data_IF_450921905795
#
_entry.id   IF_450921905795
#
_cell.length_a   1.000
_cell.length_b   1.000
_cell.length_c   1.000
_cell.angle_alpha   90.00
_cell.angle_beta   90.00
_cell.angle_gamma   90.00
#
_symmetry.space_group_name_H-M   'P 1'
#
loop_
_entity.id
_entity.type
_entity.pdbx_description
1 polymer ?
#
# COMPACT_ATOMS: atom_id res chain seq x y z
N UNK A 1 20.14 5.04 -12.31
CA UNK A 1 20.27 4.51 -11.70
C UNK A 1 20.53 4.84 -9.99
N UNK A 2 21.66 5.77 -9.94
CA UNK A 2 21.64 6.26 -8.38
C UNK A 2 20.43 6.75 -7.63
N UNK A 3 19.58 7.38 -8.32
CA UNK A 3 17.92 7.40 -7.56
C UNK A 3 17.58 6.84 -7.04
N UNK A 4 17.16 5.32 -8.08
CA UNK A 4 16.92 4.05 -7.74
C UNK A 4 17.76 3.42 -6.76
N UNK A 5 18.78 3.57 -6.25
CA UNK A 5 19.41 2.99 -4.60
C UNK A 5 18.71 3.41 -3.34
N UNK A 6 18.84 5.10 -3.53
CA UNK A 6 18.04 5.96 -2.79
C UNK A 6 16.78 5.41 -2.49
N UNK A 7 16.52 5.80 -3.35
CA UNK A 7 14.53 5.26 -2.90
C UNK A 7 14.47 3.36 -2.88
N UNK A 8 15.28 2.92 -2.90
CA UNK A 8 15.06 1.17 -2.48
C UNK A 8 15.81 1.26 -0.95
N UNK A 9 16.93 2.22 -0.12
CA UNK A 9 17.40 2.10 0.87
C UNK A 9 16.01 3.13 1.53
N UNK A 10 15.53 4.28 1.09
CA UNK A 10 14.46 4.78 1.73
C UNK A 10 13.35 3.74 1.74
N UNK A 11 12.50 3.11 1.30
CA UNK A 11 12.02 2.10 0.89
C UNK A 11 12.31 0.95 2.46
N UNK A 12 12.82 0.79 1.99
CA UNK A 12 13.91 -0.17 3.55
C UNK A 12 13.49 0.52 4.67
N UNK A 13 14.37 1.73 5.21
CA UNK A 13 14.31 2.29 6.16
C UNK A 13 12.83 2.88 6.59
N UNK A 14 12.02 2.90 5.94
CA UNK A 14 10.62 2.93 6.50
C UNK A 14 9.55 2.08 6.23
N UNK A 15 9.70 0.64 5.55
CA UNK A 15 8.67 -0.17 5.59
C UNK A 15 9.29 -1.41 6.81
N UNK A 16 10.71 -1.68 6.94
CA UNK A 16 11.62 -2.80 7.53
C UNK A 16 10.99 -4.15 7.33
N UNK A 17 11.00 -5.26 7.40
CA UNK A 17 10.74 -6.36 7.15
C UNK A 17 9.32 -6.89 7.74
N UNK A 18 8.24 -6.97 7.01
CA UNK A 18 6.97 -6.95 6.67
C UNK A 18 7.06 -9.13 6.58
N UNK A 19 7.57 -9.77 6.37
CA UNK A 19 7.43 -11.03 5.69
C UNK A 19 7.45 -11.93 7.08
N UNK A 20 6.51 -12.91 7.23
CA UNK A 20 7.14 -13.69 8.44
C UNK A 20 6.75 -15.15 7.67
N UNK A 21 7.52 -16.09 8.57
CA UNK A 21 7.00 -17.46 8.18
C UNK A 21 5.75 -18.32 8.11
N UNK A 22 5.35 -18.68 7.67
CA UNK A 22 3.58 -19.35 7.55
C UNK A 22 3.52 -19.82 8.98
N UNK A 23 4.41 -20.75 9.87
CA UNK A 23 3.97 -21.44 10.68
C UNK A 23 3.89 -19.90 11.68
N UNK A 24 4.12 -18.62 11.99
CA UNK A 24 3.83 -17.88 12.42
C UNK A 24 2.55 -16.90 12.19
N UNK A 25 2.01 -17.39 11.14
CA UNK A 25 0.43 -16.69 10.70
C UNK A 25 -0.53 -16.70 11.78
N UNK A 26 -0.46 -17.60 12.89
CA UNK A 26 -2.00 -17.99 13.51
C UNK A 26 -1.35 -17.18 14.80
N UNK A 27 -0.50 -17.01 15.19
CA UNK A 27 -0.20 -16.26 16.54
C UNK A 27 -0.11 -14.96 16.06
N UNK A 28 0.36 -14.36 14.84
CA UNK A 28 0.20 -12.97 14.18
C UNK A 28 -1.34 -12.42 14.28
N UNK A 29 -1.84 -13.32 13.58
CA UNK A 29 -3.61 -12.43 13.77
C UNK A 29 -4.09 -12.64 14.91
N UNK A 30 -3.88 -13.36 15.59
CA UNK A 30 -4.44 -13.67 16.94
C UNK A 30 -3.70 -12.04 17.99
N UNK A 31 -2.77 -12.03 17.56
CA UNK A 31 -1.66 -10.64 18.46
C UNK A 31 -2.33 -9.26 17.42
N UNK A 32 -2.66 -9.54 16.40
CA UNK A 32 -3.36 -8.31 15.41
C UNK A 32 -4.79 -8.13 15.65
N UNK A 33 -5.65 -9.00 16.21
CA UNK A 33 -6.96 -9.24 16.80
C UNK A 33 -7.00 -8.36 18.02
N UNK A 34 -6.14 -8.14 18.91
CA UNK A 34 -6.19 -7.69 20.50
C UNK A 34 -6.81 -5.76 20.29
N UNK A 35 -7.29 -5.54 20.71
CA UNK A 35 -7.82 -4.19 20.55
C UNK A 35 -7.01 -2.81 20.83
N UNK A 36 -5.65 -3.66 21.92
CA UNK A 36 -4.72 -2.59 22.30
C UNK A 36 -3.76 -2.53 21.01
N UNK A 37 -3.65 -3.42 20.19
CA UNK A 37 -2.85 -3.54 18.97
C UNK A 37 -2.41 -2.33 18.18
N UNK A 38 -1.72 -1.34 18.59
CA UNK A 38 -1.30 -0.61 17.37
C UNK A 38 -0.47 -0.83 15.97
N UNK A 39 0.28 -2.00 16.62
CA UNK A 39 1.01 -2.63 15.18
C UNK A 39 0.51 -2.70 13.83
N UNK A 40 -0.53 -3.11 14.04
CA UNK A 40 -1.72 -3.20 13.28
C UNK A 40 -2.04 -2.07 12.22
N UNK A 41 -3.04 -1.46 12.87
CA UNK A 41 -3.54 0.32 12.70
C UNK A 41 -1.68 1.40 11.89
N UNK A 42 -0.97 1.34 12.77
CA UNK A 42 0.36 1.64 12.02
C UNK A 42 0.89 1.40 10.75
N UNK A 43 0.64 -0.58 10.52
CA UNK A 43 1.26 -0.93 9.23
C UNK A 43 0.17 -0.57 8.32
N UNK A 44 -1.29 -0.34 8.66
CA UNK A 44 -2.27 -0.04 8.26
C UNK A 44 -2.23 1.84 7.25
N UNK A 45 -2.11 2.61 8.13
CA UNK A 45 -1.40 3.74 8.25
C UNK A 45 -0.15 3.93 6.93
N UNK A 46 0.73 3.41 7.22
CA UNK A 46 1.91 3.48 6.67
C UNK A 46 1.47 2.99 4.96
N UNK A 47 0.82 1.94 4.83
CA UNK A 47 0.42 1.46 3.56
C UNK A 47 -0.03 2.57 2.76
N UNK A 48 -1.14 2.99 3.58
CA UNK A 48 -2.01 4.30 3.18
C UNK A 48 -0.90 5.69 2.65
N UNK A 49 -0.02 5.99 3.47
CA UNK A 49 0.61 7.07 3.16
C UNK A 49 1.78 6.60 1.77
N UNK A 50 2.19 5.35 1.39
CA UNK A 50 2.89 4.71 0.64
C UNK A 50 2.07 4.25 -0.61
N UNK A 51 1.44 4.25 -0.69
CA UNK A 51 0.22 3.91 -1.63
C UNK A 51 0.12 5.12 -2.42
N UNK A 52 0.38 5.67 -3.98
CA UNK A 52 0.30 7.05 -4.85
C UNK A 52 -0.56 7.30 -4.78
N UNK A 53 -1.11 7.93 -4.82
CA UNK A 53 -2.59 8.74 -5.34
C UNK A 53 -2.16 8.58 -6.84
N UNK A 54 -2.85 7.97 -7.65
CA UNK A 54 -2.99 7.75 -9.08
C UNK A 54 -3.59 9.38 -9.44
N UNK A 55 -2.93 9.85 -10.18
CA UNK A 55 -3.02 11.20 -10.82
C UNK A 55 -3.91 10.92 -12.21
N UNK A 56 -4.42 11.76 -12.90
CA UNK A 56 -5.27 12.14 -14.16
C UNK A 56 -4.18 11.32 -15.35
N UNK A 57 -3.28 11.69 -14.79
CA UNK A 57 -1.71 11.52 -15.85
C UNK A 57 -1.80 9.86 -15.51
N UNK A 58 -1.60 9.37 -14.51
CA UNK A 58 -1.15 7.90 -14.91
C UNK A 58 -2.67 7.05 -15.17
N UNK A 59 -3.48 7.74 -14.94
CA UNK A 59 -4.85 7.12 -15.72
C UNK A 59 -5.47 7.83 -16.96
N UNK A 60 -4.53 7.86 -17.22
CA UNK A 60 -5.30 8.47 -18.48
C UNK A 60 -5.52 7.86 -19.33
N UNK A 61 -5.58 6.41 -19.70
CA UNK A 61 -6.14 5.72 -20.33
C UNK A 61 -7.56 5.24 -19.79
N UNK A 62 -7.89 5.42 -18.45
CA UNK A 62 -9.05 5.30 -17.93
C UNK A 62 -10.41 6.42 -18.25
N UNK A 63 -9.37 7.91 -18.21
CA UNK A 63 -10.05 8.80 -18.24
C UNK A 63 -10.82 9.61 -19.63
N UNK A 64 -9.90 8.94 -20.55
CA UNK A 64 -10.79 9.00 -21.61
C UNK A 64 -12.08 9.09 -22.20
N UNK A 65 -12.71 9.72 -22.50
CA UNK A 65 -14.32 10.52 -22.95
C UNK A 65 -15.19 8.70 -23.10
N UNK A 66 -14.18 7.79 -24.39
CA UNK A 66 -14.55 6.62 -24.65
C UNK A 66 -14.46 5.48 -23.51
N UNK A 67 -14.25 6.06 -22.54
CA UNK A 67 -13.60 4.79 -21.47
C UNK A 67 -14.47 5.10 -20.38
N UNK A 68 -14.93 6.40 -19.87
CA UNK A 68 -15.66 6.95 -18.98
C UNK A 68 -17.19 5.91 -18.70
N UNK A 69 -17.92 4.98 -19.58
CA UNK A 69 -18.78 3.87 -19.64
C UNK A 69 -18.43 2.54 -19.30
N UNK A 70 -16.84 2.84 -19.12
CA UNK A 70 -16.61 1.41 -19.00
C UNK A 70 -16.08 0.84 -17.54
N UNK A 71 -15.71 2.18 -16.95
CA UNK A 71 -16.09 2.04 -15.20
C UNK A 71 -17.04 2.04 -14.21
N UNK A 72 -17.14 0.79 -13.76
CA UNK A 72 -18.21 1.20 -12.43
C UNK A 72 -18.43 2.03 -11.53
N UNK A 73 -17.43 2.47 -11.34
CA UNK A 73 -16.77 3.53 -10.16
C UNK A 73 -15.77 4.58 -11.19
N UNK A 74 -16.79 5.72 -11.26
CA UNK A 74 -15.82 7.22 -11.59
C UNK A 74 -15.66 7.45 -10.66
N UNK A 75 -16.12 7.80 -9.54
CA UNK A 75 -16.52 8.99 -8.60
C UNK A 75 -14.68 9.12 -7.96
N UNK A 76 -13.45 9.93 -8.52
CA UNK A 76 -12.84 10.74 -8.04
C UNK A 76 -12.81 11.94 -8.57
#
# INVERSE_FOLDING_TARGET
>A
QLKYIYEALEEYLICQHTWFPVNELSQRIQKYSEPKCDEFKREYQLICRLTPVYTIGDCAGSYRTENRLKNRDISV
#
